data_IF_122547873625
#
_entry.id   IF_122547873625
#
_cell.length_a   1.000
_cell.length_b   1.000
_cell.length_c   1.000
_cell.angle_alpha   90.00
_cell.angle_beta   90.00
_cell.angle_gamma   90.00
#
_symmetry.space_group_name_H-M   'P 1'
#
loop_
_entity.id
_entity.type
_entity.pdbx_description
1 polymer ?
#
# COMPACT_ATOMS: atom_id res chain seq x y z
N UNK A 1 -36.57 6.25 22.41
CA UNK A 1 -35.90 5.41 21.28
C UNK A 1 -35.04 4.41 21.64
N UNK A 2 -34.97 3.22 22.23
CA UNK A 2 -35.04 2.19 22.32
C UNK A 2 -33.73 1.65 21.80
N UNK A 3 -32.48 1.57 22.14
CA UNK A 3 -31.34 1.34 21.22
C UNK A 3 -31.44 -0.73 21.14
N UNK A 4 -31.39 -1.77 19.90
CA UNK A 4 -31.57 -2.48 19.76
C UNK A 4 -30.52 -3.40 20.82
N UNK A 5 -30.74 -4.30 21.71
CA UNK A 5 -29.61 -5.23 22.52
C UNK A 5 -29.15 -6.23 21.69
N UNK A 6 -27.83 -6.10 21.67
CA UNK A 6 -27.27 -7.05 20.63
C UNK A 6 -27.70 -8.34 20.49
N UNK A 7 -27.41 -9.43 19.74
CA UNK A 7 -28.09 -10.76 20.22
C UNK A 7 -26.72 -11.30 20.42
N UNK A 8 -25.47 -11.22 20.74
CA UNK A 8 -24.18 -11.70 20.57
C UNK A 8 -23.32 -10.76 21.52
N UNK A 9 -22.78 -10.94 22.56
CA UNK A 9 -21.55 -10.43 23.18
C UNK A 9 -20.21 -10.11 22.25
N UNK A 10 -19.24 -9.07 22.39
CA UNK A 10 -18.33 -8.70 21.63
C UNK A 10 -17.52 -10.08 21.73
N UNK A 11 -17.50 -10.55 23.06
CA UNK A 11 -16.35 -11.78 23.07
C UNK A 11 -17.33 -13.40 22.20
N UNK A 12 -18.30 -13.45 22.25
CA UNK A 12 -19.52 -14.64 21.32
C UNK A 12 -19.08 -14.36 19.62
N UNK A 13 -19.23 -12.99 19.66
CA UNK A 13 -18.88 -12.74 17.85
C UNK A 13 -17.25 -12.30 17.62
N UNK A 14 -16.43 -12.14 18.30
CA UNK A 14 -14.99 -12.99 18.03
C UNK A 14 -14.87 -14.09 17.66
N UNK A 15 -15.54 -15.15 18.99
CA UNK A 15 -15.51 -16.94 18.70
C UNK A 15 -15.66 -17.45 17.74
N UNK A 16 -17.23 -16.92 17.38
CA UNK A 16 -17.78 -16.85 16.09
C UNK A 16 -16.66 -16.92 14.48
N UNK A 17 -16.51 -15.97 14.17
CA UNK A 17 -15.90 -15.15 13.56
C UNK A 17 -14.56 -16.08 13.83
N UNK A 18 -13.76 -16.28 14.85
CA UNK A 18 -12.89 -17.31 14.62
C UNK A 18 -12.84 -18.92 14.08
N UNK A 19 -14.00 -19.18 14.54
CA UNK A 19 -14.39 -20.77 14.71
C UNK A 19 -14.92 -20.25 13.00
N UNK A 20 -15.68 -19.49 12.36
CA UNK A 20 -15.47 -19.70 10.69
C UNK A 20 -14.46 -19.44 10.50
N UNK A 21 -13.35 -18.61 10.70
CA UNK A 21 -12.12 -18.52 9.99
C UNK A 21 -11.90 -19.81 9.96
N UNK A 22 -11.81 -20.65 10.81
CA UNK A 22 -10.89 -21.96 11.27
C UNK A 22 -11.61 -22.98 10.63
N UNK A 23 -12.76 -23.06 10.37
CA UNK A 23 -13.20 -24.33 9.03
C UNK A 23 -13.46 -24.03 7.94
N UNK A 24 -13.16 -22.73 7.40
CA UNK A 24 -12.52 -22.26 6.19
C UNK A 24 -11.06 -22.52 5.80
N UNK A 25 -10.43 -22.51 6.65
CA UNK A 25 -8.51 -22.99 6.50
C UNK A 25 -8.79 -24.53 6.56
N UNK A 26 -9.53 -24.98 7.52
CA UNK A 26 -9.49 -26.50 7.00
C UNK A 26 -9.93 -26.94 5.74
N UNK A 27 -11.42 -26.54 5.37
CA UNK A 27 -12.05 -26.80 4.38
C UNK A 27 -10.68 -26.45 3.12
N UNK A 28 -9.95 -25.23 3.40
CA UNK A 28 -9.16 -25.19 2.37
C UNK A 28 -7.94 -26.04 1.96
N UNK A 29 -6.95 -25.89 3.81
CA UNK A 29 -6.15 -27.08 3.76
C UNK A 29 -6.90 -28.81 3.13
N UNK A 30 -8.13 -29.17 3.31
CA UNK A 30 -8.56 -29.86 2.63
C UNK A 30 -8.51 -30.59 1.35
N UNK A 31 -9.19 -29.16 0.35
CA UNK A 31 -9.32 -29.12 -0.73
C UNK A 31 -7.60 -29.17 -1.65
N UNK A 32 -6.95 -28.27 -0.32
CA UNK A 32 -5.23 -28.17 -1.42
C UNK A 32 -4.65 -30.05 -1.24
N UNK A 33 -5.13 -31.09 -0.34
CA UNK A 33 -4.15 -32.06 -0.23
C UNK A 33 -5.24 -33.15 -1.62
N UNK A 34 -5.89 -33.01 -2.13
CA UNK A 34 -6.63 -33.43 -3.56
C UNK A 34 -5.54 -32.88 -5.12
N UNK A 35 -5.07 -33.76 -5.21
CA UNK A 35 -4.44 -33.69 -6.81
C UNK A 35 -5.85 -32.84 -7.64
N UNK A 36 -5.32 -31.45 -7.93
CA UNK A 36 -6.42 -30.72 -8.64
C UNK A 36 -6.90 -31.43 -9.54
N UNK A 37 -8.28 -31.41 -10.11
CA UNK A 37 -8.56 -32.16 -11.65
C UNK A 37 -7.55 -31.71 -12.32
N UNK A 38 -7.27 -32.40 -13.64
CA UNK A 38 -5.99 -32.23 -14.76
C UNK A 38 -6.44 -30.62 -15.29
N UNK A 39 -5.58 -30.02 -15.36
CA UNK A 39 -5.35 -28.60 -15.55
C UNK A 39 -6.15 -28.48 -17.34
N UNK A 40 -6.91 -27.98 -17.20
CA UNK A 40 -7.62 -27.76 -18.80
C UNK A 40 -6.84 -27.73 -19.95
N UNK A 41 -6.06 -28.56 -20.82
CA UNK A 41 -4.51 -28.52 -21.69
C UNK A 41 -4.88 -26.94 -22.28
N UNK A 42 -3.49 -26.21 -21.93
CA UNK A 42 -2.62 -25.01 -21.94
C UNK A 42 -3.51 -23.73 -21.53
N UNK A 43 -4.90 -23.86 -20.70
CA UNK A 43 -5.86 -23.23 -20.91
C UNK A 43 -5.57 -22.31 -19.23
N UNK A 44 -4.35 -22.93 -18.67
CA UNK A 44 -3.95 -22.07 -17.08
C UNK A 44 -2.60 -21.68 -17.47
N UNK A 45 -2.57 -21.74 -18.42
CA UNK A 45 -0.85 -21.08 -18.73
C UNK A 45 -1.87 -19.00 -19.35
N UNK A 46 -1.04 -18.75 -18.31
CA UNK A 46 -0.61 -16.90 -18.49
C UNK A 46 0.20 -16.80 -19.67
N UNK A 47 -0.68 -16.63 -20.52
CA UNK A 47 0.01 -16.72 -22.18
C UNK A 47 0.75 -15.02 -21.60
N UNK A 48 2.35 -15.36 -21.54
CA UNK A 48 3.06 -13.85 -21.80
C UNK A 48 2.82 -12.84 -22.62
N UNK A 49 1.83 -13.09 -23.80
CA UNK A 49 1.72 -12.87 -24.77
C UNK A 49 0.92 -11.95 -24.98
N UNK A 50 -0.37 -11.93 -23.71
CA UNK A 50 -1.63 -11.45 -23.33
C UNK A 50 -1.48 -10.05 -22.80
N UNK A 51 -0.03 -10.38 -21.84
CA UNK A 51 0.50 -9.28 -20.53
C UNK A 51 0.67 -8.06 -21.04
N UNK A 52 0.09 -6.92 -20.27
CA UNK A 52 0.70 -5.67 -20.75
C UNK A 52 0.66 -5.06 -19.43
N UNK A 53 1.98 -4.19 -19.44
CA UNK A 53 2.26 -3.76 -18.17
C UNK A 53 2.62 -2.13 -18.51
N UNK A 54 2.03 -1.02 -18.24
CA UNK A 54 2.08 0.15 -18.92
C UNK A 54 2.53 0.68 -17.36
N UNK A 55 3.39 1.77 -17.34
CA UNK A 55 3.68 2.69 -16.24
C UNK A 55 3.69 3.82 -16.29
N UNK A 56 2.99 4.75 -15.71
CA UNK A 56 2.51 6.17 -15.65
C UNK A 56 3.24 7.15 -15.47
N UNK A 57 4.93 6.68 -15.28
CA UNK A 57 6.09 7.48 -15.38
C UNK A 57 6.37 7.70 -14.14
N UNK A 58 5.64 7.57 -12.77
CA UNK A 58 5.71 8.18 -11.62
C UNK A 58 5.55 6.77 -10.76
N UNK A 59 4.63 6.05 -10.28
CA UNK A 59 4.71 5.30 -9.14
C UNK A 59 3.34 4.07 -10.00
N UNK A 60 2.73 4.06 -10.97
CA UNK A 60 1.30 3.21 -11.57
C UNK A 60 2.01 2.22 -12.66
N UNK A 61 1.86 1.05 -12.22
CA UNK A 61 1.66 0.09 -13.14
C UNK A 61 0.80 -0.33 -13.47
N UNK A 62 -0.18 0.02 -14.45
CA UNK A 62 -0.74 -1.27 -14.69
C UNK A 62 -0.90 -2.40 -15.38
N UNK A 63 -1.55 -3.23 -15.11
CA UNK A 63 -1.60 -4.74 -15.72
C UNK A 63 -2.79 -5.14 -16.32
N UNK A 64 -2.42 -4.90 -18.03
CA UNK A 64 -3.71 -5.10 -18.47
C UNK A 64 -3.63 -7.15 -18.94
N UNK A 65 -4.44 -7.89 -19.17
CA UNK A 65 -4.94 -8.80 -19.46
C UNK A 65 -5.63 -9.02 -20.39
N UNK A 66 -5.23 -8.96 -22.12
CA UNK A 66 -6.04 -9.43 -22.62
C UNK A 66 -7.06 -10.87 -22.93
N UNK A 67 -7.90 -11.66 -22.90
CA UNK A 67 -8.24 -12.59 -23.61
C UNK A 67 -9.55 -12.54 -24.54
N UNK A 68 -9.08 -12.56 -25.81
CA UNK A 68 -10.34 -12.85 -27.12
C UNK A 68 -11.35 -10.78 -27.09
N UNK A 69 -12.31 -10.62 -26.36
CA UNK A 69 -12.53 -9.40 -26.29
C UNK A 69 -12.81 -8.53 -25.46
N UNK A 70 -11.95 -9.70 -24.15
CA UNK A 70 -11.86 -9.29 -22.90
C UNK A 70 -10.84 -8.54 -22.65
N UNK A 71 -10.72 -7.45 -22.27
CA UNK A 71 -9.29 -6.60 -21.48
C UNK A 71 -9.69 -6.26 -20.40
N UNK A 72 -8.73 -6.73 -18.89
CA UNK A 72 -9.26 -6.64 -17.71
C UNK A 72 -7.73 -5.52 -17.58
N UNK A 73 -7.99 -4.19 -16.68
CA UNK A 73 -6.76 -3.59 -16.42
C UNK A 73 -6.90 -3.56 -14.66
N UNK A 74 -5.84 -3.75 -14.77
CA UNK A 74 -5.54 -3.47 -12.69
C UNK A 74 -4.29 -2.44 -12.73
N UNK A 75 -4.91 -1.57 -12.04
CA UNK A 75 -3.88 -0.70 -11.27
C UNK A 75 -3.10 -1.08 -10.17
N UNK A 76 -2.05 -0.71 -10.08
CA UNK A 76 -0.85 -0.90 -8.53
C UNK A 76 0.01 0.17 -8.19
N UNK A 77 -0.21 0.35 -7.15
CA UNK A 77 0.46 1.80 -7.25
C UNK A 77 1.55 1.23 -6.18
N UNK A 78 2.91 1.78 -6.33
CA UNK A 78 4.40 1.04 -6.02
C UNK A 78 4.57 2.20 -4.77
N UNK A 79 4.42 1.77 -3.21
CA UNK A 79 5.04 2.59 -2.52
C UNK A 79 6.65 3.15 -2.30
N UNK A 80 7.04 3.93 -3.67
CA UNK A 80 8.27 4.47 -4.00
C UNK A 80 8.62 5.87 -3.35
N UNK A 81 10.33 5.67 -2.73
CA UNK A 81 10.14 6.87 -2.69
C UNK A 81 10.62 7.88 -4.17
N UNK A 82 9.79 8.93 -4.02
CA UNK A 82 9.67 9.86 -5.05
C UNK A 82 10.06 11.10 -4.61
N UNK A 83 11.20 12.16 -4.41
CA UNK A 83 11.88 12.99 -4.27
C UNK A 83 10.76 14.09 -4.94
N UNK A 84 9.84 15.36 -4.10
CA UNK A 84 9.15 16.11 -4.30
C UNK A 84 9.95 17.34 -4.46
N UNK A 85 11.07 17.19 -3.73
CA UNK A 85 11.94 18.75 -3.64
C UNK A 85 11.32 19.13 -2.63
N UNK A 86 11.66 20.72 -2.09
CA UNK A 86 11.54 21.66 -0.89
C UNK A 86 9.57 21.46 -0.82
N UNK A 87 9.42 20.88 0.67
CA UNK A 87 8.20 21.32 1.07
C UNK A 87 7.70 22.54 0.34
N UNK A 88 6.41 22.40 -0.31
CA UNK A 88 5.64 23.23 -0.41
C UNK A 88 4.10 23.53 0.50
N UNK A 89 3.77 24.17 1.06
CA UNK A 89 2.18 24.48 1.81
C UNK A 89 1.09 24.36 0.62
N UNK A 90 0.21 23.46 1.21
CA UNK A 90 -0.86 23.80 0.11
C UNK A 90 -1.23 22.97 -0.88
N UNK A 91 0.55 22.27 -0.91
CA UNK A 91 0.46 21.09 -1.62
C UNK A 91 -0.30 19.71 -1.58
N UNK A 92 -0.97 18.80 -2.09
CA UNK A 92 -1.12 17.41 -1.75
C UNK A 92 0.15 16.33 -1.92
N UNK A 93 0.47 15.54 -1.04
CA UNK A 93 1.63 14.73 -1.65
C UNK A 93 0.85 13.39 -1.32
N UNK A 94 1.74 12.15 -1.57
CA UNK A 94 1.14 11.04 -1.80
C UNK A 94 1.88 10.06 -1.00
N UNK A 95 1.61 9.18 -0.58
CA UNK A 95 2.51 8.18 0.08
C UNK A 95 3.60 7.62 -0.75
N UNK A 96 4.79 7.75 -0.05
CA UNK A 96 5.97 7.24 -0.79
C UNK A 96 6.71 8.60 -1.32
N UNK A 97 6.07 9.82 -1.03
CA UNK A 97 6.84 11.00 -1.41
C UNK A 97 7.16 11.19 -0.36
N UNK A 98 8.80 11.80 -0.87
CA UNK A 98 10.17 12.70 0.03
C UNK A 98 9.97 13.97 -0.24
N UNK A 99 10.29 14.72 0.51
CA UNK A 99 10.45 16.30 1.07
C UNK A 99 11.57 16.62 1.44
N UNK A 100 12.18 18.00 1.26
CA UNK A 100 12.91 18.80 2.30
C UNK A 100 12.05 19.54 3.10
N UNK A 101 12.23 19.77 4.12
CA UNK A 101 11.66 20.87 5.36
C UNK A 101 13.22 20.95 6.52
N UNK A 102 13.26 21.99 6.61
CA UNK A 102 13.37 22.35 7.92
C UNK A 102 15.43 21.75 7.82
N UNK A 103 15.73 21.74 6.76
CA UNK A 103 17.11 20.79 6.38
C UNK A 103 16.73 19.36 6.46
N UNK A 104 16.20 18.84 6.24
CA UNK A 104 15.97 16.99 6.74
C UNK A 104 15.41 16.79 5.63
N UNK A 105 15.22 15.52 5.50
CA UNK A 105 14.53 14.49 4.47
C UNK A 105 13.61 13.93 5.29
N UNK A 106 12.04 14.43 4.53
CA UNK A 106 10.55 13.53 5.44
C UNK A 106 10.13 12.71 4.34
N UNK A 107 9.77 11.36 4.79
CA UNK A 107 8.49 10.34 4.14
C UNK A 107 7.35 10.45 4.51
N UNK A 108 6.63 10.38 3.73
CA UNK A 108 5.11 10.34 3.40
C UNK A 108 4.24 8.91 3.46
N UNK A 109 3.63 9.11 4.41
CA UNK A 109 3.21 7.89 4.95
C UNK A 109 1.90 7.62 4.66
N UNK A 110 0.72 8.78 4.28
CA UNK A 110 -0.61 8.68 3.84
C UNK A 110 -0.67 9.16 2.94
N UNK A 111 -1.76 8.66 1.88
CA UNK A 111 -2.24 9.81 0.70
C UNK A 111 -2.22 11.10 0.47
N UNK A 112 -2.81 11.68 -0.34
CA UNK A 112 -3.60 12.95 -0.38
C UNK A 112 -2.90 14.09 0.94
N UNK A 113 -2.05 14.09 1.60
CA UNK A 113 -1.67 14.60 2.44
C UNK A 113 -1.31 16.51 2.74
N UNK A 114 -1.81 17.39 3.25
CA UNK A 114 -1.08 18.47 2.91
C UNK A 114 -0.54 19.24 4.61
N UNK A 115 -0.65 18.57 5.36
CA UNK A 115 0.44 18.56 6.62
C UNK A 115 1.36 19.14 6.35
N UNK A 116 2.34 19.86 7.46
CA UNK A 116 3.72 20.28 7.66
C UNK A 116 4.70 19.10 8.01
N UNK A 117 6.02 18.64 7.29
CA UNK A 117 6.51 17.78 7.30
C UNK A 117 7.75 18.11 8.47
N UNK A 118 6.67 18.34 10.05
CA UNK A 118 7.34 19.24 10.90
C UNK A 118 7.67 18.48 12.11
N UNK A 119 6.80 16.46 12.25
CA UNK A 119 6.49 15.71 13.28
C UNK A 119 5.49 15.55 13.89
N UNK A 120 4.62 16.76 13.73
CA UNK A 120 3.29 17.04 14.63
C UNK A 120 2.25 16.20 14.14
N UNK A 121 2.18 15.34 13.02
CA UNK A 121 1.53 14.41 12.53
C UNK A 121 2.07 13.49 12.11
N UNK A 122 1.06 12.34 11.92
CA UNK A 122 1.49 10.96 11.72
C UNK A 122 1.51 10.97 10.38
N UNK A 123 1.29 12.35 9.35
CA UNK A 123 1.62 12.02 7.80
C UNK A 123 2.91 11.91 7.65
N UNK A 124 4.28 12.74 8.53
CA UNK A 124 5.44 12.49 8.01
C UNK A 124 6.24 11.54 8.94
N UNK A 125 7.04 10.86 8.60
CA UNK A 125 8.72 10.55 9.32
C UNK A 125 9.38 10.92 9.11
N UNK A 126 10.53 11.46 9.68
CA UNK A 126 11.70 11.54 9.57
C UNK A 126 12.77 10.75 8.83
N UNK A 127 13.61 11.01 8.00
CA UNK A 127 14.24 9.66 7.27
C UNK A 127 15.88 10.27 7.33
N UNK A 128 15.49 11.60 7.11
CA UNK A 128 17.40 11.79 7.95
C UNK A 128 17.34 13.29 8.13
N UNK A 129 18.06 12.97 8.86
CA UNK A 129 18.26 14.74 10.25
C UNK A 129 19.14 15.33 9.54
N UNK A 130 18.78 16.76 9.84
CA UNK A 130 19.81 17.61 9.46
C UNK A 130 21.69 17.38 10.49
N UNK A 131 22.49 17.89 9.82
CA UNK A 131 23.70 17.61 10.35
C UNK A 131 23.67 18.76 11.79
N UNK A 132 24.62 18.59 12.30
CA UNK A 132 25.09 19.67 13.43
C UNK A 132 25.60 20.76 12.98
N UNK A 133 25.72 21.68 13.30
CA UNK A 133 26.14 23.06 12.58
C UNK A 133 27.94 22.98 12.43
N UNK A 134 28.75 23.13 11.91
CA UNK A 134 30.11 23.36 12.01
C UNK A 134 30.62 24.20 13.12
N UNK A 135 31.67 24.02 13.89
CA UNK A 135 32.15 25.15 15.01
C UNK A 135 32.35 26.25 13.94
N UNK A 136 32.33 27.78 14.41
CA UNK A 136 32.90 28.65 13.39
C UNK A 136 34.17 29.01 13.40
N UNK A 137 34.65 29.68 12.42
CA UNK A 137 36.13 29.20 11.58
C UNK A 137 36.64 30.44 12.77
N UNK A 138 37.41 30.51 13.02
CA UNK A 138 38.11 31.48 14.26
C UNK A 138 39.02 32.17 13.26
N UNK A 139 38.90 33.60 12.82
CA UNK A 139 39.54 34.42 11.67
C UNK A 139 41.29 34.10 12.70
N UNK A 140 42.13 33.73 12.02
CA UNK A 140 43.48 34.09 12.58
C UNK A 140 43.81 35.05 12.08
#
# INVERSE_FOLDING_TARGET
MTTPKPKYSFWEAINISLALGAKTLEEIRALSRQPGPPGKDGQDGLSIEDFKMEYDGERTFAFSFARGATKKTFPFKMPVMIYRGVYKEGQAYEKGDTVTWGGSLWHCDTDGTNDKPDGSTKSWTLASKRGRDGKDGGTK
#
